data_IF_128408236339
#
_entry.id   IF_128408236339
#
_cell.length_a   1.000
_cell.length_b   1.000
_cell.length_c   1.000
_cell.angle_alpha   90.00
_cell.angle_beta   90.00
_cell.angle_gamma   90.00
#
_symmetry.space_group_name_H-M   'P 1'
#
loop_
_entity.id
_entity.type
_entity.pdbx_description
1 polymer ?
#
# COMPACT_ATOMS: atom_id res chain seq x y z
N UNK A 1 -4.80 12.31 2.49
CA UNK A 1 -4.45 12.92 1.47
C UNK A 1 -3.79 11.50 1.11
N UNK A 2 -3.95 10.54 0.19
CA UNK A 2 -3.35 9.66 -0.01
C UNK A 2 -2.92 9.77 -1.37
N UNK A 3 -1.90 10.01 -1.33
CA UNK A 3 -0.95 10.15 -3.15
C UNK A 3 -1.40 9.24 -4.13
N UNK A 4 -1.35 9.57 -5.24
CA UNK A 4 -1.60 9.10 -6.60
C UNK A 4 -0.66 8.12 -6.84
N UNK A 5 0.19 7.41 -6.00
CA UNK A 5 0.95 6.29 -6.21
C UNK A 5 0.80 5.31 -5.18
N UNK A 6 -0.59 5.21 -4.04
CA UNK A 6 -0.48 4.48 -3.60
C UNK A 6 -1.91 3.55 -4.22
N UNK A 7 -1.67 2.34 -4.03
CA UNK A 7 -2.73 1.47 -4.87
C UNK A 7 -3.36 0.77 -3.69
N UNK A 8 -4.98 0.40 -3.89
CA UNK A 8 -5.98 -0.23 -3.52
C UNK A 8 -6.04 -1.85 -3.81
N UNK A 9 -5.40 -2.44 -2.44
CA UNK A 9 -5.36 -4.08 -3.04
C UNK A 9 -6.83 -4.71 -1.58
N UNK A 10 -7.26 -5.35 -2.19
CA UNK A 10 -8.44 -6.21 -2.18
C UNK A 10 -8.46 -7.95 -2.29
N UNK A 11 -9.17 -8.86 -2.15
CA UNK A 11 -9.09 -10.51 -2.04
C UNK A 11 -9.17 -10.55 -3.70
N UNK A 12 -10.01 -9.43 -4.97
CA UNK A 12 -10.23 -10.13 -6.15
C UNK A 12 -9.03 -9.48 -6.86
N UNK A 13 -7.99 -8.36 -6.48
CA UNK A 13 -7.05 -8.10 -7.11
C UNK A 13 -5.71 -8.45 -6.77
N UNK A 14 -5.48 -8.72 -5.55
CA UNK A 14 -4.47 -8.86 -4.81
C UNK A 14 -3.13 -9.64 -5.57
N UNK A 15 -3.71 -11.37 -6.07
CA UNK A 15 -3.14 -12.15 -6.75
C UNK A 15 -2.44 -11.69 -8.04
N UNK A 16 -3.12 -10.60 -8.70
CA UNK A 16 -2.55 -10.42 -9.94
C UNK A 16 -1.61 -8.63 -9.20
N UNK A 17 -2.25 -8.24 -8.49
CA UNK A 17 -0.51 -7.10 -8.46
C UNK A 17 -0.24 -7.42 -7.37
N UNK A 18 -0.40 -7.82 -6.50
CA UNK A 18 0.68 -8.35 -5.52
C UNK A 18 1.77 -9.74 -5.68
N UNK A 19 1.01 -10.65 -5.52
CA UNK A 19 1.83 -11.76 -6.05
C UNK A 19 2.32 -12.18 -7.08
N UNK A 20 1.55 -11.67 -8.51
CA UNK A 20 2.03 -11.76 -9.68
C UNK A 20 2.55 -10.74 -9.72
N UNK A 21 3.38 -10.18 -9.16
CA UNK A 21 3.87 -8.36 -9.26
C UNK A 21 5.74 -9.09 -9.64
N UNK A 22 5.85 -8.42 -10.95
CA UNK A 22 7.17 -8.38 -11.47
C UNK A 22 7.98 -7.25 -10.78
N UNK A 23 7.72 -6.42 -9.87
CA UNK A 23 7.99 -5.61 -9.07
C UNK A 23 8.05 -6.01 -7.62
N UNK A 24 8.71 -5.47 -6.37
CA UNK A 24 8.43 -5.84 -5.27
C UNK A 24 7.35 -4.93 -5.03
N UNK A 25 6.87 -5.27 -4.09
CA UNK A 25 5.24 -4.88 -3.41
C UNK A 25 5.50 -4.40 -2.37
N UNK A 26 5.42 -3.08 -1.74
CA UNK A 26 4.70 -2.81 -0.09
C UNK A 26 3.26 -2.48 0.16
N UNK A 27 2.97 -3.36 0.86
CA UNK A 27 1.59 -3.81 1.20
C UNK A 27 1.27 -2.96 3.06
N UNK A 28 0.72 -2.29 2.88
CA UNK A 28 0.74 -1.29 4.23
C UNK A 28 -1.12 -2.25 4.87
N UNK A 29 -1.52 -3.22 5.58
CA UNK A 29 -2.15 -3.72 5.77
C UNK A 29 -2.32 -2.67 7.49
N UNK A 30 -3.96 -1.92 7.09
CA UNK A 30 -4.47 -1.25 7.67
C UNK A 30 -6.26 -1.20 8.47
N UNK A 31 -6.28 -0.93 9.56
CA UNK A 31 -7.91 -0.83 9.56
C UNK A 31 -8.02 0.72 10.17
N UNK A 32 -9.54 0.73 10.25
CA UNK A 32 -10.23 1.87 10.66
C UNK A 32 -10.11 2.13 12.17
N UNK A 33 -10.02 1.32 13.24
CA UNK A 33 -9.22 1.12 14.37
C UNK A 33 -7.66 1.66 15.31
N UNK A 34 -6.92 0.82 14.03
CA UNK A 34 -5.96 1.32 14.12
C UNK A 34 -4.96 2.68 14.36
N UNK A 35 -4.97 3.18 15.44
CA UNK A 35 -4.56 4.78 15.40
C UNK A 35 -3.18 4.57 15.22
N UNK A 36 -2.05 3.84 15.34
CA UNK A 36 -0.64 3.73 14.79
C UNK A 36 -0.87 3.54 13.48
N UNK A 37 -1.29 2.47 13.01
CA UNK A 37 -1.46 2.92 11.59
C UNK A 37 -1.37 4.25 10.77
N UNK A 38 -2.34 4.64 11.51
CA UNK A 38 -3.03 5.79 11.07
C UNK A 38 -1.69 7.33 10.97
N UNK A 39 -0.74 6.88 12.12
CA UNK A 39 0.13 8.19 11.84
C UNK A 39 1.33 7.00 11.11
N UNK A 40 1.77 6.27 11.23
CA UNK A 40 2.20 5.96 9.47
C UNK A 40 1.79 5.98 8.08
N UNK A 41 0.79 6.60 7.99
CA UNK A 41 0.34 6.47 6.69
C UNK A 41 1.69 7.18 5.73
N UNK A 42 1.97 8.74 6.55
CA UNK A 42 2.42 9.71 6.00
C UNK A 42 4.15 9.27 5.54
N UNK A 43 4.27 8.20 6.09
CA UNK A 43 5.65 7.66 6.36
C UNK A 43 5.62 6.38 5.17
N UNK A 44 4.27 5.96 4.99
CA UNK A 44 4.09 4.86 3.63
C UNK A 44 4.03 5.65 2.36
N UNK A 45 2.86 6.93 2.70
CA UNK A 45 2.90 7.97 1.00
C UNK A 45 4.67 8.54 0.48
N UNK A 46 5.49 8.57 1.59
CA UNK A 46 6.64 8.68 1.27
C UNK A 46 7.64 7.97 0.36
N UNK A 47 7.18 6.78 1.14
CA UNK A 47 7.89 5.40 0.29
C UNK A 47 7.30 5.83 -1.03
N UNK A 48 6.05 5.45 -1.13
CA UNK A 48 5.23 5.17 -2.74
C UNK A 48 5.87 6.36 -3.37
N UNK A 49 6.44 7.76 -2.97
CA UNK A 49 6.85 8.53 -4.13
C UNK A 49 8.50 8.24 -4.42
N UNK A 50 9.25 8.15 -3.27
CA UNK A 50 10.67 7.81 -3.52
C UNK A 50 11.08 6.24 -4.28
N UNK A 51 10.03 5.45 -4.44
CA UNK A 51 10.35 4.28 -4.70
C UNK A 51 9.37 3.78 -6.17
N UNK A 52 8.62 5.13 -6.58
CA UNK A 52 7.28 4.62 -7.44
C UNK A 52 7.82 3.91 -8.81
N UNK A 53 8.84 4.43 -9.14
CA UNK A 53 9.79 3.37 -10.64
C UNK A 53 10.14 2.15 -9.91
N UNK A 54 10.14 1.77 -8.71
CA UNK A 54 10.96 0.66 -8.27
C UNK A 54 10.34 -0.37 -7.38
N UNK A 55 9.31 -0.08 -6.89
CA UNK A 55 8.75 -0.91 -6.64
C UNK A 55 6.90 -0.11 -6.50
N UNK A 56 6.03 -1.42 -6.02
CA UNK A 56 4.53 -0.97 -6.01
C UNK A 56 4.33 -0.76 -4.77
N UNK A 57 3.83 0.48 -4.38
CA UNK A 57 3.08 0.61 -2.79
C UNK A 57 1.76 0.71 -2.50
N UNK A 58 0.88 -0.29 -1.98
CA UNK A 58 -0.40 -0.28 -1.62
C UNK A 58 -0.91 -0.49 -0.93
N UNK A 59 -2.16 -0.46 0.00
CA UNK A 59 -2.58 -0.69 1.35
C UNK A 59 -3.55 -1.91 1.26
N UNK A 60 -3.93 -2.45 2.05
CA UNK A 60 -4.96 -3.35 2.01
C UNK A 60 -5.81 -2.93 3.51
N UNK A 61 -7.07 -2.67 3.56
CA UNK A 61 -8.16 -2.99 4.94
C UNK A 61 -7.97 -4.20 5.45
N UNK A 62 -8.27 -4.18 6.52
CA UNK A 62 -7.92 -5.84 7.32
C UNK A 62 -9.46 -5.24 8.42
N UNK A 63 -10.22 -4.57 8.35
CA UNK A 63 -11.39 -4.90 8.80
C UNK A 63 -12.53 -5.69 7.82
#
# INVERSE_FOLDING_TARGET
MSSDKIKVFTDVNFEEEVLKSDRPVLVDFWAEWCAPCRMMAAAVDAVAQEYAERAKVGKVNVD
#
